data_IF_185765130304
#
_entry.id   IF_185765130304
#
_cell.length_a   1.000
_cell.length_b   1.000
_cell.length_c   1.000
_cell.angle_alpha   90.00
_cell.angle_beta   90.00
_cell.angle_gamma   90.00
#
_symmetry.space_group_name_H-M   'P 1'
#
loop_
_entity.id
_entity.type
_entity.pdbx_description
1 polymer ?
#
# COMPACT_ATOMS: atom_id res chain seq x y z
N UNK A 1 -2.03 0.12 18.64
CA UNK A 1 -3.15 0.96 18.04
C UNK A 1 -4.02 0.29 17.48
N UNK A 2 -5.39 0.83 18.00
CA UNK A 2 -7.21 0.06 17.49
C UNK A 2 -7.68 1.34 17.03
N UNK A 3 -8.82 0.76 16.40
CA UNK A 3 -10.10 1.73 15.78
C UNK A 3 -10.54 2.58 16.94
N UNK A 4 -11.56 3.70 16.68
CA UNK A 4 -11.84 4.34 17.63
C UNK A 4 -13.52 3.41 18.04
N UNK A 5 -13.59 3.47 19.27
CA UNK A 5 -15.11 2.96 19.94
C UNK A 5 -16.43 3.03 18.83
N UNK A 6 -16.61 4.44 18.47
CA UNK A 6 -17.59 3.79 16.74
C UNK A 6 -17.30 3.63 16.04
N UNK A 7 -15.89 3.38 15.48
CA UNK A 7 -15.74 2.99 14.19
C UNK A 7 -15.60 1.47 14.61
N UNK A 8 -15.65 0.85 15.87
CA UNK A 8 -15.07 -0.46 15.93
C UNK A 8 -17.12 -1.40 16.26
N UNK A 9 -17.53 -0.25 16.70
CA UNK A 9 -19.38 -0.70 16.64
C UNK A 9 -20.05 -0.71 15.42
N UNK A 10 -19.30 0.40 14.69
CA UNK A 10 -19.87 0.05 12.85
C UNK A 10 -19.32 -0.82 12.37
N UNK A 11 -18.18 -0.95 12.50
CA UNK A 11 -17.68 -2.32 11.94
C UNK A 11 -18.36 -3.71 12.33
N UNK A 12 -18.53 -4.13 13.60
CA UNK A 12 -18.66 -4.89 14.20
C UNK A 12 -20.65 -5.20 13.37
N UNK A 13 -21.96 -3.62 13.69
CA UNK A 13 -22.45 -4.01 12.91
C UNK A 13 -22.41 -4.04 11.47
N UNK A 14 -21.57 -3.87 10.27
CA UNK A 14 -21.97 -4.42 9.08
C UNK A 14 -21.17 -6.13 9.59
N UNK A 15 -20.31 -6.26 9.85
CA UNK A 15 -19.72 -7.67 9.75
C UNK A 15 -20.54 -8.58 10.14
N UNK A 16 -21.40 -8.41 11.80
CA UNK A 16 -22.33 -9.24 12.29
C UNK A 16 -23.43 -10.02 11.03
N UNK A 17 -23.99 -8.07 10.80
CA UNK A 17 -25.64 -8.58 9.86
C UNK A 17 -24.63 -9.41 8.33
N UNK A 18 -23.53 -9.32 7.99
CA UNK A 18 -23.19 -9.92 6.95
C UNK A 18 -23.09 -11.59 7.03
N UNK A 19 -22.38 -11.70 8.40
CA UNK A 19 -21.99 -13.29 8.86
C UNK A 19 -23.67 -13.71 9.11
N UNK A 20 -24.27 -12.80 9.69
CA UNK A 20 -25.88 -13.62 10.01
C UNK A 20 -26.95 -13.74 8.79
N UNK A 21 -26.83 -13.15 7.50
CA UNK A 21 -27.14 -12.90 6.48
C UNK A 21 -26.60 -14.43 5.65
N UNK A 22 -25.25 -14.40 6.01
CA UNK A 22 -24.71 -15.72 5.50
C UNK A 22 -24.81 -16.88 5.94
N UNK A 23 -25.14 -16.86 6.82
CA UNK A 23 -25.30 -18.23 7.87
C UNK A 23 -26.74 -18.59 7.84
N UNK A 24 -27.45 -17.69 7.30
CA UNK A 24 -28.96 -18.27 7.29
C UNK A 24 -29.18 -19.12 5.67
N UNK A 25 -28.69 -18.33 5.13
CA UNK A 25 -28.33 -18.95 3.55
C UNK A 25 -27.95 -20.10 3.73
N UNK A 26 -26.71 -20.56 4.01
CA UNK A 26 -25.92 -21.82 4.30
C UNK A 26 -26.11 -22.47 5.46
N UNK A 27 -26.56 -21.82 6.34
CA UNK A 27 -26.60 -22.99 7.65
C UNK A 27 -26.09 -24.15 8.22
N UNK A 28 -24.81 -22.87 8.58
CA UNK A 28 -23.60 -23.49 8.80
C UNK A 28 -23.44 -23.72 10.69
N UNK A 29 -24.14 -22.72 10.73
CA UNK A 29 -24.08 -22.95 12.69
C UNK A 29 -25.68 -22.35 13.03
N UNK A 30 -26.08 -23.14 14.42
CA UNK A 30 -27.55 -22.66 14.88
C UNK A 30 -27.76 -21.56 15.31
N UNK A 31 -26.93 -21.18 15.88
CA UNK A 31 -27.27 -19.86 16.84
C UNK A 31 -26.51 -18.80 16.13
N UNK A 32 -26.47 -17.85 15.23
CA UNK A 32 -25.36 -16.85 15.26
C UNK A 32 -26.47 -15.41 15.21
N UNK A 33 -25.93 -14.60 16.54
CA UNK A 33 -26.34 -13.27 16.77
C UNK A 33 -26.18 -12.56 15.89
N UNK A 34 -27.30 -11.56 15.62
CA UNK A 34 -27.44 -10.86 14.18
C UNK A 34 -26.56 -9.54 14.48
N UNK A 35 -26.32 -9.55 15.99
CA UNK A 35 -25.61 -8.39 16.50
C UNK A 35 -24.77 -8.12 17.06
N UNK A 36 -23.71 -7.58 17.90
CA UNK A 36 -22.46 -7.75 18.97
C UNK A 36 -23.46 -7.38 19.78
N UNK A 37 -24.91 -6.55 20.05
CA UNK A 37 -25.34 -6.43 21.14
C UNK A 37 -26.44 -7.82 21.32
N UNK A 38 -27.13 -9.02 20.71
CA UNK A 38 -27.20 -9.74 21.12
C UNK A 38 -26.65 -11.10 21.63
N UNK A 39 -25.68 -11.03 21.37
CA UNK A 39 -24.94 -12.19 22.12
C UNK A 39 -23.30 -11.99 21.31
N UNK A 40 -22.19 -12.66 22.15
CA UNK A 40 -20.47 -13.15 21.23
C UNK A 40 -21.16 -14.53 20.30
N UNK A 41 -20.39 -14.50 19.31
CA UNK A 41 -20.28 -15.72 18.46
C UNK A 41 -18.83 -16.13 19.63
N UNK A 42 -19.19 -17.61 18.95
CA UNK A 42 -17.85 -18.81 18.96
C UNK A 42 -17.49 -18.35 18.12
N UNK A 43 -15.95 -18.19 18.65
CA UNK A 43 -14.55 -18.09 17.64
C UNK A 43 -15.07 -19.58 16.27
N UNK A 44 -15.05 -20.59 16.81
CA UNK A 44 -15.16 -21.69 15.87
C UNK A 44 -15.99 -21.33 14.85
N UNK A 45 -17.21 -21.41 15.00
CA UNK A 45 -18.54 -20.75 14.76
C UNK A 45 -18.26 -19.18 13.55
N UNK A 46 -17.77 -18.31 14.27
CA UNK A 46 -17.06 -17.24 13.74
C UNK A 46 -16.29 -17.79 12.09
N UNK A 47 -15.70 -18.36 12.92
CA UNK A 47 -14.28 -19.19 11.49
C UNK A 47 -14.98 -19.70 10.52
N UNK A 48 -15.98 -20.56 10.71
CA UNK A 48 -16.66 -21.27 9.69
C UNK A 48 -17.15 -20.11 8.75
N UNK A 49 -18.16 -19.53 9.30
CA UNK A 49 -19.11 -18.47 8.32
C UNK A 49 -18.31 -17.40 8.08
N UNK A 50 -17.30 -17.00 8.20
CA UNK A 50 -16.33 -15.68 7.58
C UNK A 50 -16.07 -17.05 6.64
N UNK A 51 -15.59 -17.74 6.73
CA UNK A 51 -14.60 -18.23 5.73
C UNK A 51 -15.17 -18.84 4.77
N UNK A 52 -16.56 -18.97 4.37
CA UNK A 52 -17.60 -19.00 3.66
C UNK A 52 -18.19 -17.77 3.04
N UNK A 53 -18.33 -17.07 3.35
CA UNK A 53 -18.37 -15.39 3.33
C UNK A 53 -17.14 -15.25 2.37
N UNK A 54 -16.31 -15.15 2.75
CA UNK A 54 -14.79 -14.71 2.15
C UNK A 54 -14.59 -15.77 0.65
N UNK A 55 -15.00 -16.78 0.59
CA UNK A 55 -14.62 -17.60 -0.07
C UNK A 55 -16.22 -17.36 -1.56
N UNK A 56 -17.09 -16.42 -1.38
CA UNK A 56 -18.35 -16.54 -1.92
C UNK A 56 -18.54 -15.05 -2.20
N UNK A 57 -17.79 -14.47 -3.28
CA UNK A 57 -18.37 -12.82 -4.21
C UNK A 57 -19.62 -12.97 -3.99
N UNK A 58 -20.27 -13.35 -4.26
CA UNK A 58 -21.59 -13.66 -4.56
C UNK A 58 -22.80 -13.08 -3.28
N UNK A 59 -22.05 -14.37 -2.26
CA UNK A 59 -22.61 -13.72 -0.74
C UNK A 59 -22.96 -12.83 -0.41
N UNK A 60 -21.92 -12.17 -0.77
CA UNK A 60 -21.47 -10.71 -0.59
C UNK A 60 -22.28 -9.35 -1.34
N UNK A 61 -21.91 -9.89 -1.96
CA UNK A 61 -23.00 -8.82 -3.44
C UNK A 61 -24.40 -8.93 -3.23
N UNK A 62 -24.78 -9.74 -2.65
CA UNK A 62 -26.40 -10.01 -2.82
C UNK A 62 -26.80 -9.75 -1.15
N UNK A 63 -25.57 -9.80 -0.20
CA UNK A 63 -26.53 -8.93 0.94
C UNK A 63 -26.02 -7.40 0.82
N UNK A 64 -24.64 -7.01 -0.02
CA UNK A 64 -25.23 -5.85 -0.12
C UNK A 64 -26.23 -5.14 -1.05
N UNK A 65 -27.04 -5.85 -1.91
CA UNK A 65 -28.21 -5.15 -3.06
C UNK A 65 -29.28 -5.94 -2.60
N UNK A 66 -29.37 -6.53 -1.43
CA UNK A 66 -30.52 -6.87 -0.52
C UNK A 66 -30.84 -6.15 0.61
N UNK A 67 -29.63 -5.64 1.27
CA UNK A 67 -29.49 -4.97 2.28
C UNK A 67 -30.44 -5.25 3.64
N UNK A 68 -30.56 -7.10 3.57
CA UNK A 68 -31.63 -6.78 4.91
C UNK A 68 -31.69 -6.43 6.33
N UNK A 69 -30.69 -5.93 6.90
CA UNK A 69 -30.83 -5.07 7.69
C UNK A 69 -31.25 -3.76 7.70
N UNK A 70 -31.13 -2.88 6.70
CA UNK A 70 -31.22 -1.52 6.07
C UNK A 70 -30.17 -0.34 6.82
N UNK A 71 -28.38 -0.79 6.80
CA UNK A 71 -27.94 -0.47 6.88
C UNK A 71 -27.45 0.92 6.01
N UNK A 72 -27.11 1.96 6.46
CA UNK A 72 -26.85 3.39 5.89
C UNK A 72 -26.13 3.24 4.04
N UNK A 73 -26.46 3.84 3.33
CA UNK A 73 -25.63 4.19 2.28
C UNK A 73 -24.08 3.81 2.33
N UNK A 74 -23.66 4.95 3.35
CA UNK A 74 -22.03 4.52 4.08
C UNK A 74 -22.02 3.54 4.38
N UNK A 75 -22.39 2.40 5.22
CA UNK A 75 -21.81 1.61 5.83
C UNK A 75 -22.15 0.30 4.86
N UNK A 76 -23.20 0.00 3.55
CA UNK A 76 -22.87 -0.31 2.48
C UNK A 76 -21.46 -0.53 1.76
N UNK A 77 -21.19 0.83 1.16
CA UNK A 77 -19.97 1.08 0.59
C UNK A 77 -18.56 0.51 1.28
N UNK A 78 -18.87 0.77 2.76
CA UNK A 78 -17.62 0.22 3.39
C UNK A 78 -17.85 -1.39 3.12
N UNK A 79 -18.82 -2.21 3.20
CA UNK A 79 -19.59 -3.67 2.95
C UNK A 79 -18.80 -4.03 1.46
N UNK A 80 -18.60 -2.74 0.51
CA UNK A 80 -18.34 -3.15 -0.98
C UNK A 80 -17.18 -2.94 -0.64
N UNK A 81 -16.14 -2.06 -0.05
CA UNK A 81 -15.13 -2.26 0.07
C UNK A 81 -14.14 -3.22 0.64
N UNK A 82 -15.13 -4.21 1.24
CA UNK A 82 -13.97 -5.16 1.56
C UNK A 82 -13.90 -6.31 0.30
N UNK A 83 -14.55 -5.62 -1.12
CA UNK A 83 -14.08 -6.75 -1.78
C UNK A 83 -12.13 -6.46 -2.37
N UNK A 84 -11.72 -5.91 -1.98
CA UNK A 84 -10.43 -5.43 -2.02
C UNK A 84 -9.24 -6.10 -0.86
N UNK A 85 -10.16 -6.65 0.43
CA UNK A 85 -9.29 -7.78 1.10
C UNK A 85 -8.19 -8.57 0.78
N UNK A 86 -7.05 -8.63 1.29
CA UNK A 86 -6.27 -9.32 1.47
C UNK A 86 -6.12 -10.52 2.66
N UNK A 87 -6.66 -11.80 1.65
CA UNK A 87 -6.44 -12.91 2.60
C UNK A 87 -5.31 -13.54 2.55
N UNK A 88 -4.45 -14.55 3.19
CA UNK A 88 -3.67 -15.32 3.34
C UNK A 88 -3.19 -15.50 4.92
N UNK A 89 -1.54 -15.72 4.99
CA UNK A 89 -0.91 -15.77 5.63
C UNK A 89 0.46 -14.56 5.96
N UNK A 90 0.42 -14.35 7.30
CA UNK A 90 1.08 -13.31 7.26
C UNK A 90 1.98 -13.43 8.54
N UNK A 91 3.05 -12.63 8.62
CA UNK A 91 4.40 -12.81 9.57
C UNK A 91 3.47 -11.39 10.54
N UNK A 92 3.44 -11.34 11.59
CA UNK A 92 3.53 -10.32 12.66
C UNK A 92 4.69 -9.88 12.75
N UNK A 93 5.47 -9.33 12.45
CA UNK A 93 6.51 -8.31 12.41
C UNK A 93 6.94 -7.94 13.32
N UNK A 94 6.30 -6.78 13.89
CA UNK A 94 6.31 -5.83 14.79
C UNK A 94 5.20 -5.02 15.24
N UNK A 95 5.25 -4.63 16.46
CA UNK A 95 4.21 -4.15 17.41
C UNK A 95 4.80 -1.98 17.39
N UNK A 96 4.06 -0.98 17.16
CA UNK A 96 4.16 0.15 16.35
C UNK A 96 3.26 0.79 17.54
N UNK A 97 3.21 2.17 17.45
CA UNK A 97 2.18 2.85 18.09
C UNK A 97 1.16 3.37 17.49
N UNK A 98 1.47 3.24 16.03
CA UNK A 98 0.77 3.41 14.86
C UNK A 98 -0.11 2.67 14.46
N UNK A 99 0.51 1.62 14.17
CA UNK A 99 -0.14 0.17 13.85
C UNK A 99 0.76 -0.80 13.92
N UNK A 100 0.10 -2.45 13.97
CA UNK A 100 0.86 -3.67 13.89
C UNK A 100 1.65 -3.57 13.06
N UNK A 101 2.74 -4.27 12.17
CA UNK A 101 3.48 -4.20 11.33
C UNK A 101 3.01 -5.90 10.50
N UNK A 102 2.54 -6.08 9.56
CA UNK A 102 2.36 -7.58 9.15
C UNK A 102 3.22 -7.70 7.65
N UNK A 103 4.09 -8.65 7.32
CA UNK A 103 4.24 -9.27 5.79
C UNK A 103 4.03 -10.18 5.29
N UNK A 104 3.40 -10.38 4.18
CA UNK A 104 2.67 -11.45 3.85
C UNK A 104 4.02 -12.55 3.34
N UNK A 105 3.71 -13.59 2.35
CA UNK A 105 4.14 -14.26 2.00
C UNK A 105 4.48 -14.61 0.73
N UNK A 106 4.12 -13.64 -0.09
CA UNK A 106 4.57 -13.40 -1.56
C UNK A 106 5.56 -13.35 -1.79
N UNK A 107 6.26 -13.28 -2.63
CA UNK A 107 7.27 -13.47 -3.28
C UNK A 107 8.03 -12.20 -3.53
N UNK A 108 7.48 -11.48 -4.13
CA UNK A 108 7.77 -9.70 -3.26
C UNK A 108 7.16 -9.34 -2.23
N UNK A 109 7.55 -9.63 -0.86
CA UNK A 109 6.95 -9.44 0.34
C UNK A 109 5.97 -7.91 0.67
N UNK A 110 5.33 -7.94 0.61
CA UNK A 110 5.04 -6.69 1.17
C UNK A 110 4.28 -6.94 2.28
N UNK A 111 4.50 -4.99 2.96
CA UNK A 111 4.87 -5.13 4.35
C UNK A 111 3.33 -4.28 4.23
N UNK A 112 2.44 -4.57 5.88
CA UNK A 112 1.31 -3.92 5.66
C UNK A 112 1.45 -3.25 7.30
N UNK A 113 0.84 -1.94 7.55
CA UNK A 113 0.08 -1.32 8.99
C UNK A 113 -1.24 -1.47 9.01
N UNK A 114 -1.30 -2.30 10.04
CA UNK A 114 -3.00 -2.57 10.47
C UNK A 114 -2.99 -2.30 11.89
N UNK A 115 -4.60 -1.72 12.03
CA UNK A 115 -4.93 -1.38 13.61
C UNK A 115 -5.82 -2.38 14.18
N UNK A 116 -5.68 -2.71 15.14
CA UNK A 116 -6.56 -3.98 16.02
C UNK A 116 -8.50 -3.09 16.13
N UNK A 117 -9.44 -3.90 16.36
CA UNK A 117 -10.94 -3.36 16.40
C UNK A 117 -10.80 -2.89 17.86
N UNK A 118 -10.89 -3.95 18.85
CA UNK A 118 -11.01 -3.42 20.14
C UNK A 118 -10.35 -3.27 20.80
N UNK A 119 -9.38 -4.40 20.60
CA UNK A 119 -7.44 -4.16 21.40
C UNK A 119 -6.70 -4.60 20.27
N UNK A 120 -5.41 -4.00 20.97
CA UNK A 120 -4.13 -4.22 19.99
C UNK A 120 -4.12 -5.30 19.59
N UNK A 121 -3.41 -5.83 18.49
CA UNK A 121 -3.52 -7.02 18.00
C UNK A 121 -2.18 -8.02 19.06
N UNK A 122 -1.30 -6.94 19.48
CA UNK A 122 -0.31 -7.03 20.92
C UNK A 122 -1.29 -7.75 21.72
N UNK A 123 -2.06 -8.11 22.41
CA UNK A 123 -3.26 -8.34 23.62
C UNK A 123 -3.72 -9.44 22.76
N UNK A 124 -4.32 -9.27 21.21
CA UNK A 124 -4.99 -10.86 21.01
C UNK A 124 -3.38 -11.58 20.91
N UNK A 125 -2.66 -11.72 20.49
CA UNK A 125 -1.38 -12.56 20.35
C UNK A 125 -0.25 -12.26 21.16
N UNK A 126 -0.34 -12.08 22.41
CA UNK A 126 0.35 -12.60 23.30
C UNK A 126 1.92 -13.06 23.13
N UNK A 127 2.65 -13.11 22.25
CA UNK A 127 3.56 -14.46 21.79
C UNK A 127 4.83 -13.63 21.12
N UNK A 128 6.22 -14.23 21.46
CA UNK A 128 7.63 -13.81 20.73
C UNK A 128 7.21 -13.54 19.44
N UNK A 129 7.46 -12.67 18.64
CA UNK A 129 7.61 -11.93 17.13
C UNK A 129 8.97 -12.78 16.69
N UNK A 130 8.93 -12.85 15.72
CA UNK A 130 7.96 -12.91 14.40
C UNK A 130 6.80 -13.78 15.06
N UNK A 131 5.69 -13.81 14.70
CA UNK A 131 4.88 -15.08 14.55
C UNK A 131 3.82 -15.33 13.23
N UNK A 132 3.66 -16.83 12.58
CA UNK A 132 2.56 -16.62 11.33
C UNK A 132 1.59 -16.62 11.75
N UNK A 133 0.58 -15.96 11.03
CA UNK A 133 -0.73 -16.42 11.33
C UNK A 133 -1.69 -16.20 9.97
N UNK A 134 -2.58 -16.78 9.83
CA UNK A 134 -3.57 -16.42 8.65
C UNK A 134 -4.86 -15.76 9.06
N UNK A 135 -5.02 -14.58 8.33
CA UNK A 135 -6.17 -13.60 8.61
C UNK A 135 -6.58 -12.97 7.55
N UNK A 136 -7.47 -11.92 7.38
CA UNK A 136 -7.97 -11.52 6.28
C UNK A 136 -8.22 -9.84 6.72
N UNK A 137 -7.33 -9.02 5.59
CA UNK A 137 -7.14 -7.39 6.26
C UNK A 137 -8.52 -6.98 5.05
N UNK A 138 -9.06 -6.25 5.87
CA UNK A 138 -9.80 -5.10 5.43
C UNK A 138 -9.55 -3.78 5.54
N UNK A 139 -10.04 -3.22 4.08
CA UNK A 139 -9.98 -1.61 4.22
C UNK A 139 -10.91 -0.97 4.99
N UNK A 140 -10.49 0.04 5.66
CA UNK A 140 -11.95 0.50 6.89
C UNK A 140 -11.47 2.33 6.62
N UNK A 141 -11.93 3.20 5.84
CA UNK A 141 -11.78 4.64 5.85
C UNK A 141 -10.56 4.89 5.50
N UNK A 142 -9.95 4.80 4.37
CA UNK A 142 -8.53 4.73 3.99
C UNK A 142 -6.99 4.53 5.23
N UNK A 143 -7.74 3.22 6.12
CA UNK A 143 -6.85 2.34 7.16
C UNK A 143 -6.93 0.91 6.60
N UNK A 144 -5.91 0.38 7.17
CA UNK A 144 -6.16 -1.08 6.75
C UNK A 144 -6.35 -1.94 8.86
N UNK A 145 -7.50 -2.46 8.71
CA UNK A 145 -7.90 -2.80 9.72
C UNK A 145 -8.37 -4.73 9.37
N UNK A 146 -8.21 -5.81 10.45
CA UNK A 146 -8.70 -7.21 9.55
C UNK A 146 -10.44 -7.56 10.46
N UNK A 147 -10.99 -8.47 9.81
CA UNK A 147 -12.34 -9.17 9.87
C UNK A 147 -12.58 -9.89 11.62
N UNK A 148 -10.94 -9.42 12.34
CA UNK A 148 -11.41 -10.07 14.20
C UNK A 148 -10.97 -11.09 14.36
N UNK A 149 -11.16 -12.10 13.03
CA UNK A 149 -10.81 -13.52 13.38
C UNK A 149 -8.90 -13.45 12.80
N UNK A 150 -8.12 -14.33 13.42
CA UNK A 150 -6.84 -14.54 13.10
C UNK A 150 -6.65 -16.32 13.48
N UNK A 151 -5.64 -17.10 12.85
CA UNK A 151 -5.67 -18.31 13.33
C UNK A 151 -3.45 -18.19 13.50
N UNK A 152 -3.13 -18.10 14.54
CA UNK A 152 -1.69 -18.39 14.83
C UNK A 152 -1.54 -19.80 14.55
N UNK A 153 -0.22 -19.92 13.67
CA UNK A 153 0.60 -21.50 13.50
C UNK A 153 1.57 -21.48 14.23
N UNK A 154 1.57 -22.77 14.88
CA UNK A 154 2.30 -23.18 15.92
C UNK A 154 3.75 -23.06 15.66
N UNK A 155 4.40 -22.31 14.61
CA UNK A 155 6.02 -22.57 14.03
C UNK A 155 6.92 -21.43 14.78
N UNK A 156 8.24 -22.43 15.20
CA UNK A 156 9.34 -21.61 15.67
C UNK A 156 10.19 -20.70 14.53
N UNK A 157 10.80 -19.51 14.29
CA UNK A 157 11.23 -19.33 13.23
C UNK A 157 12.69 -18.97 13.78
N UNK A 158 13.18 -19.62 12.41
CA UNK A 158 15.23 -19.25 13.39
C UNK A 158 15.29 -17.93 12.69
N UNK A 159 17.20 -17.61 13.00
CA UNK A 159 17.74 -16.58 12.66
C UNK A 159 17.63 -15.99 11.12
N UNK A 160 17.83 -16.44 10.49
CA UNK A 160 17.48 -16.41 8.66
C UNK A 160 16.43 -15.67 8.71
N UNK A 161 14.86 -16.32 8.93
CA UNK A 161 13.68 -15.89 8.49
C UNK A 161 13.42 -14.11 9.28
N UNK A 162 14.45 -14.21 10.29
CA UNK A 162 14.47 -13.18 11.39
C UNK A 162 15.01 -12.24 10.64
N UNK A 163 16.15 -12.07 10.19
CA UNK A 163 16.88 -11.32 8.88
C UNK A 163 16.32 -11.00 8.00
N UNK A 164 15.53 -12.17 7.32
CA UNK A 164 15.08 -11.38 6.21
C UNK A 164 13.78 -11.05 6.70
N UNK A 165 12.67 -10.74 7.35
CA UNK A 165 12.14 -10.01 7.89
C UNK A 165 12.47 -8.84 7.83
N UNK A 166 13.55 -8.32 8.53
CA UNK A 166 14.29 -6.98 8.86
C UNK A 166 14.43 -6.31 8.07
N UNK A 167 15.01 -6.88 7.11
CA UNK A 167 15.87 -6.42 5.86
C UNK A 167 14.38 -6.07 4.95
N UNK A 168 13.42 -7.15 4.71
CA UNK A 168 12.00 -6.62 3.89
C UNK A 168 11.57 -5.01 4.57
N UNK A 169 11.34 -5.82 6.08
CA UNK A 169 10.51 -4.21 7.17
C UNK A 169 11.82 -3.10 6.54
N UNK A 170 12.58 -2.98 7.14
CA UNK A 170 13.88 -1.98 7.12
C UNK A 170 13.75 -1.43 5.17
N UNK A 171 13.76 -1.88 4.18
CA UNK A 171 13.62 -1.72 2.94
C UNK A 171 12.11 -1.34 2.40
N UNK A 172 10.77 -1.63 3.09
CA UNK A 172 9.91 -1.09 2.63
C UNK A 172 9.76 0.58 3.52
N UNK A 173 10.34 0.45 4.62
CA UNK A 173 10.04 1.81 5.75
C UNK A 173 10.88 2.76 4.54
N UNK A 174 12.19 2.42 4.38
CA UNK A 174 12.81 3.35 3.82
C UNK A 174 12.37 3.86 2.74
N UNK A 175 11.94 3.67 1.72
CA UNK A 175 10.94 3.67 0.83
C UNK A 175 9.94 4.25 0.57
N UNK A 176 8.91 4.23 2.07
CA UNK A 176 7.76 4.47 2.10
C UNK A 176 6.99 3.87 1.52
N UNK A 177 6.90 2.41 1.47
CA UNK A 177 6.51 1.75 0.55
C UNK A 177 5.06 0.81 1.91
N UNK A 178 5.52 0.57 2.78
CA UNK A 178 4.40 0.10 3.83
C UNK A 178 2.76 0.75 3.55
N UNK A 179 2.05 -0.26 3.24
CA UNK A 179 0.50 -0.23 2.98
C UNK A 179 -0.01 -0.07 4.12
N UNK A 180 -0.56 1.37 4.41
CA UNK A 180 -1.67 1.65 5.35
C UNK A 180 -2.85 1.67 4.67
N UNK A 181 -3.62 1.85 3.84
CA UNK A 181 -4.76 1.52 3.47
C UNK A 181 -4.56 0.57 2.02
N UNK A 182 -6.18 -0.01 1.99
CA UNK A 182 -6.47 -1.16 0.75
C UNK A 182 -7.31 -0.59 0.18
N UNK A 183 -7.66 0.94 0.08
CA UNK A 183 -8.54 1.49 -0.92
C UNK A 183 -7.97 1.99 -1.83
N UNK A 184 -8.29 1.47 -3.10
CA UNK A 184 -7.66 2.54 -4.23
C UNK A 184 -7.69 3.75 -3.56
N UNK A 185 -6.25 4.46 -3.60
CA UNK A 185 -6.58 5.85 -3.32
C UNK A 185 -7.40 6.52 -4.50
N UNK A 186 -8.59 6.44 -4.43
CA UNK A 186 -9.69 7.51 -5.28
C UNK A 186 -8.43 8.82 -4.63
N UNK A 187 -7.60 9.16 -5.64
CA UNK A 187 -6.62 10.03 -5.43
C UNK A 187 -6.91 10.84 -4.65
N UNK A 188 -6.10 10.62 -3.31
CA UNK A 188 -6.03 11.81 -2.24
C UNK A 188 -6.05 13.33 -3.12
N UNK A 189 -7.09 14.21 -2.79
CA UNK A 189 -7.61 15.46 -3.57
C UNK A 189 -6.37 16.01 -4.62
N UNK A 190 -6.30 16.20 -5.50
CA UNK A 190 -5.05 16.61 -6.82
C UNK A 190 -4.32 16.94 -5.79
N UNK A 191 -4.32 18.04 -5.21
CA UNK A 191 -3.43 18.80 -4.53
C UNK A 191 -2.48 18.21 -3.20
N UNK A 192 -3.41 17.06 -2.38
CA UNK A 192 -2.73 16.63 -1.86
C UNK A 192 -1.28 15.44 -2.15
N UNK A 193 -2.09 15.02 -2.80
CA UNK A 193 -1.27 13.82 -3.75
C UNK A 193 -0.47 14.46 -4.72
N UNK A 194 -0.60 15.66 -5.27
CA UNK A 194 0.75 16.82 -6.24
C UNK A 194 1.69 17.11 -5.11
N UNK A 195 1.41 17.79 -4.00
CA UNK A 195 2.51 18.08 -3.20
C UNK A 195 3.23 17.05 -2.30
N UNK A 196 2.53 16.05 -1.74
CA UNK A 196 3.40 14.54 -1.59
C UNK A 196 4.47 13.95 -2.90
N UNK A 197 4.01 13.69 -3.94
CA UNK A 197 5.01 14.01 -5.25
C UNK A 197 6.01 15.18 -5.34
N UNK A 198 5.65 16.26 -5.13
CA UNK A 198 6.32 17.07 -4.89
C UNK A 198 7.52 16.89 -4.44
N UNK A 199 7.35 16.65 -2.97
CA UNK A 199 8.44 16.44 -1.86
C UNK A 199 8.90 15.48 -2.09
N UNK A 200 8.46 14.02 -2.94
CA UNK A 200 8.89 12.95 -2.96
C UNK A 200 10.10 13.14 -4.09
N UNK A 201 9.52 13.86 -5.13
CA UNK A 201 10.70 14.32 -6.39
C UNK A 201 12.14 15.13 -6.24
N UNK A 202 11.54 16.24 -5.19
CA UNK A 202 12.37 16.86 -4.66
C UNK A 202 13.53 16.39 -3.57
N UNK A 203 13.33 14.98 -3.01
CA UNK A 203 13.67 13.87 -2.35
C UNK A 203 14.80 13.52 -2.98
N UNK A 204 14.44 12.60 -4.30
CA UNK A 204 15.16 12.27 -5.46
C UNK A 204 16.04 13.06 -6.05
N UNK A 205 15.66 14.35 -6.37
CA UNK A 205 16.48 15.09 -7.30
C UNK A 205 17.78 15.80 -6.28
N UNK A 206 17.82 15.54 -4.40
CA UNK A 206 18.62 15.97 -3.80
C UNK A 206 19.37 14.76 -3.53
N UNK A 207 18.97 13.45 -4.15
CA UNK A 207 19.81 12.08 -3.74
C UNK A 207 20.61 12.42 -5.10
N UNK A 208 20.25 12.52 -6.43
CA UNK A 208 20.94 12.60 -7.51
C UNK A 208 22.14 14.05 -7.83
N UNK A 209 21.36 15.00 -7.27
CA UNK A 209 22.77 15.86 -6.26
C UNK A 209 23.99 15.60 -5.94
N UNK A 210 23.65 14.73 -4.93
CA UNK A 210 24.83 14.25 -4.27
C UNK A 210 25.52 13.15 -4.90
N UNK A 211 25.05 12.55 -5.74
CA UNK A 211 25.96 11.16 -6.56
C UNK A 211 26.22 12.01 -7.72
N UNK A 212 25.52 13.10 -8.34
CA UNK A 212 26.88 13.91 -9.31
C UNK A 212 27.99 14.87 -8.68
N UNK A 213 28.07 14.88 -6.99
CA UNK A 213 29.02 15.82 -6.10
C UNK A 213 30.27 14.96 -6.03
N UNK A 214 29.69 13.31 -6.24
CA UNK A 214 31.28 12.20 -6.61
C UNK A 214 31.24 12.42 -7.75
N UNK A 215 31.45 12.84 -8.56
CA UNK A 215 31.96 12.66 -9.98
C UNK A 215 32.63 13.92 -10.30
N UNK A 216 33.79 13.77 -11.26
CA UNK A 216 34.75 15.09 -11.44
C UNK A 216 34.23 16.06 -12.20
N UNK A 217 32.72 16.18 -11.82
CA UNK A 217 31.65 17.39 -12.51
C UNK A 217 32.09 18.89 -11.52
N UNK A 218 32.16 20.02 -12.13
CA UNK A 218 32.40 21.61 -11.69
C UNK A 218 30.59 21.29 -10.87
N UNK A 219 30.90 22.17 -10.31
CA UNK A 219 29.75 22.82 -9.21
C UNK A 219 28.56 23.59 -10.30
N UNK A 220 29.28 24.22 -11.27
CA UNK A 220 28.08 24.68 -12.23
C UNK A 220 27.39 24.17 -13.23
N UNK A 221 27.90 22.68 -13.50
CA UNK A 221 27.31 21.71 -14.32
C UNK A 221 26.70 21.13 -13.40
N UNK A 222 27.10 20.27 -12.22
CA UNK A 222 25.91 19.69 -11.24
C UNK A 222 24.83 20.84 -10.79
N UNK A 223 24.65 21.78 -10.66
CA UNK A 223 23.60 22.92 -10.83
C UNK A 223 22.58 22.14 -12.14
N UNK A 224 23.28 22.89 -13.19
CA UNK A 224 22.89 22.97 -14.35
C UNK A 224 22.29 21.21 -14.94
N UNK A 225 22.19 20.06 -14.56
CA UNK A 225 22.29 18.79 -14.56
C UNK A 225 20.82 18.76 -13.68
N UNK A 226 21.13 19.03 -12.19
CA UNK A 226 19.95 18.83 -10.84
C UNK A 226 18.69 19.81 -11.77
N UNK A 227 19.14 21.02 -12.08
CA UNK A 227 18.00 22.06 -12.17
C UNK A 227 17.21 21.60 -13.45
N UNK A 228 17.68 20.82 -14.54
CA UNK A 228 16.68 20.22 -15.79
C UNK A 228 15.92 19.32 -15.37
N UNK A 229 16.88 18.35 -14.37
CA UNK A 229 15.90 17.09 -13.75
C UNK A 229 14.42 17.73 -13.14
N UNK A 230 14.71 18.90 -12.07
CA UNK A 230 14.02 19.51 -11.65
C UNK A 230 12.88 20.22 -12.30
N UNK A 231 13.01 20.66 -12.81
CA UNK A 231 12.38 21.58 -14.16
C UNK A 231 11.25 20.44 -14.89
N UNK A 232 11.78 19.39 -15.02
CA UNK A 232 11.41 18.29 -15.71
C UNK A 232 10.10 17.57 -14.75
N UNK A 233 10.02 17.01 -13.94
CA UNK A 233 9.67 16.85 -12.44
C UNK A 233 8.60 18.11 -12.13
N UNK A 234 9.16 19.21 -12.28
CA UNK A 234 7.74 20.16 -12.06
C UNK A 234 7.06 20.44 -13.00
N UNK A 235 7.29 21.17 -13.91
CA UNK A 235 6.77 21.57 -14.57
C UNK A 235 6.19 20.37 -16.12
N UNK A 236 6.22 19.28 -15.96
CA UNK A 236 5.95 18.05 -16.89
C UNK A 236 5.13 16.98 -16.10
N UNK A 237 5.69 15.96 -15.09
CA UNK A 237 5.36 15.29 -14.23
C UNK A 237 4.61 15.64 -13.81
N UNK A 238 4.22 16.90 -12.66
CA UNK A 238 3.39 17.32 -11.68
C UNK A 238 1.93 17.83 -12.32
N UNK A 239 2.68 17.68 -13.51
CA UNK A 239 1.08 18.91 -14.27
C UNK A 239 0.56 17.53 -15.37
N UNK A 240 1.59 16.04 -15.07
CA UNK A 240 -0.50 15.10 -16.31
C UNK A 240 -1.21 14.79 -14.88
N UNK A 241 -2.09 14.09 -15.50
CA UNK A 241 -3.37 13.90 -14.77
C UNK A 241 -3.83 12.47 -14.72
N UNK A 242 -3.22 11.49 -13.38
CA UNK A 242 -2.57 12.14 -11.88
C UNK A 242 -1.37 12.51 -12.56
N UNK A 243 -1.05 13.40 -11.28
CA UNK A 243 0.67 13.89 -11.66
C UNK A 243 1.24 12.28 -11.08
N UNK A 244 3.09 12.46 -11.49
CA UNK A 244 3.60 11.35 -11.68
C UNK A 244 4.78 11.93 -10.73
N UNK A 245 5.82 10.55 -10.59
CA UNK A 245 6.83 10.85 -9.23
C UNK A 245 8.19 9.98 -10.40
N UNK A 246 9.44 10.89 -10.10
CA UNK A 246 10.23 10.70 -11.04
C UNK A 246 10.53 9.11 -10.92
N UNK A 247 10.60 8.76 -10.05
CA UNK A 247 10.91 6.93 -9.90
C UNK A 247 10.17 6.64 -10.84
N UNK A 248 8.87 7.24 -10.98
CA UNK A 248 7.77 6.12 -12.49
C UNK A 248 8.36 6.83 -13.56
N UNK A 249 9.17 7.29 -14.20
CA UNK A 249 10.06 8.07 -15.28
C UNK A 249 9.50 6.92 -16.37
N UNK A 250 9.21 7.08 -17.66
CA UNK A 250 9.22 6.43 -18.94
C UNK A 250 10.00 6.98 -19.87
N UNK A 251 10.42 6.49 -21.15
CA UNK A 251 11.00 6.54 -21.90
C UNK A 251 10.21 7.27 -22.95
N UNK A 252 8.37 6.91 -23.18
CA UNK A 252 8.06 7.64 -23.50
C UNK A 252 7.90 9.99 -22.72
N UNK A 253 7.49 9.89 -21.36
CA UNK A 253 7.86 11.04 -20.62
C UNK A 253 8.83 11.85 -21.19
N UNK A 254 9.89 11.54 -21.03
CA UNK A 254 11.03 11.78 -22.26
C UNK A 254 11.41 12.55 -23.16
N UNK A 255 11.11 11.31 -24.00
CA UNK A 255 10.56 11.78 -25.50
C UNK A 255 9.81 12.72 -25.32
N UNK A 256 8.50 12.70 -24.84
CA UNK A 256 7.46 13.79 -25.45
C UNK A 256 8.20 15.01 -24.49
N UNK A 257 8.74 15.25 -23.34
CA UNK A 257 9.27 16.81 -22.81
C UNK A 257 10.02 17.33 -23.96
N UNK A 258 11.25 16.29 -24.17
CA UNK A 258 12.28 16.78 -25.33
C UNK A 258 11.40 17.43 -26.59
N UNK A 259 10.30 16.82 -27.30
CA UNK A 259 9.68 17.69 -28.17
C UNK A 259 8.91 18.58 -27.75
N UNK A 260 8.26 18.58 -26.74
CA UNK A 260 7.25 19.82 -26.32
C UNK A 260 8.46 21.18 -26.19
N UNK A 261 9.92 21.09 -25.56
CA UNK A 261 10.58 21.75 -25.22
C UNK A 261 11.10 22.54 -26.47
N UNK A 262 10.72 24.03 -27.02
CA UNK A 262 11.52 24.97 -27.98
C UNK A 262 12.85 24.94 -27.50
N UNK A 263 13.87 24.17 -27.31
CA UNK A 263 15.04 24.52 -26.73
C UNK A 263 15.84 24.93 -28.10
N UNK A 264 17.05 26.16 -27.78
CA UNK A 264 18.08 26.51 -28.31
C UNK A 264 18.95 24.75 -28.55
N UNK A 265 19.59 24.26 -29.43
CA UNK A 265 20.84 23.33 -30.01
C UNK A 265 21.40 22.86 -28.53
N UNK A 266 22.31 23.99 -28.67
CA UNK A 266 23.04 23.39 -27.06
C UNK A 266 22.60 22.99 -25.95
N UNK A 267 21.41 23.91 -25.97
CA UNK A 267 20.36 23.73 -24.12
C UNK A 267 19.73 22.06 -24.48
N UNK A 268 19.49 21.77 -25.62
CA UNK A 268 18.52 20.67 -25.92
C UNK A 268 20.22 19.66 -25.50
N UNK A 269 20.90 19.60 -26.26
CA UNK A 269 22.08 18.84 -26.05
C UNK A 269 22.55 18.55 -24.58
N UNK A 270 22.18 19.49 -23.82
CA UNK A 270 22.55 19.72 -22.08
C UNK A 270 21.83 19.05 -21.26
N UNK A 271 20.58 19.11 -22.09
CA UNK A 271 18.74 18.22 -20.88
C UNK A 271 19.17 17.22 -21.14
N UNK A 272 19.56 16.24 -22.62
CA UNK A 272 19.45 15.14 -23.57
C UNK A 272 20.75 14.37 -22.18
N UNK A 273 21.71 15.09 -21.99
CA UNK A 273 23.12 14.53 -20.82
C UNK A 273 22.84 14.90 -19.90
N UNK A 274 21.69 15.31 -19.08
CA UNK A 274 21.18 15.38 -18.14
C UNK A 274 20.23 14.25 -17.69
N UNK A 275 19.57 13.86 -18.68
CA UNK A 275 18.48 12.59 -18.69
C UNK A 275 19.31 11.10 -18.63
N UNK A 276 20.59 11.40 -19.51
CA UNK A 276 21.33 10.00 -19.40
C UNK A 276 21.81 9.98 -18.18
N UNK A 277 22.72 11.10 -17.44
CA UNK A 277 23.28 10.90 -16.13
C UNK A 277 22.09 10.27 -14.59
N UNK A 278 20.77 10.77 -15.39
CA UNK A 278 19.48 10.55 -14.24
C UNK A 278 19.15 9.40 -14.44
N UNK A 279 18.78 8.38 -15.54
CA UNK A 279 18.79 7.48 -16.27
C UNK A 279 19.77 6.47 -15.36
N UNK A 280 21.54 6.72 -15.52
CA UNK A 280 22.38 6.44 -14.73
C UNK A 280 22.22 6.11 -13.75
N UNK A 281 21.91 7.43 -12.89
CA UNK A 281 21.77 7.20 -11.25
C UNK A 281 20.51 6.66 -11.12
N UNK A 282 19.27 6.38 -11.75
CA UNK A 282 18.38 5.46 -11.50
C UNK A 282 18.48 4.17 -11.29
N UNK A 283 19.36 3.95 -12.10
CA UNK A 283 19.87 2.50 -12.66
C UNK A 283 20.33 2.20 -11.42
N UNK A 284 21.99 2.59 -11.32
CA UNK A 284 22.93 2.41 -10.17
C UNK A 284 22.88 2.27 -8.57
N UNK A 285 21.45 3.01 -8.59
CA UNK A 285 20.78 3.09 -6.97
C UNK A 285 19.94 1.93 -7.13
N UNK A 286 19.49 0.98 -8.01
CA UNK A 286 18.46 0.23 -7.86
C UNK A 286 17.14 0.12 -8.19
N UNK A 287 16.98 1.60 -8.61
CA UNK A 287 15.32 2.13 -8.52
C UNK A 287 14.79 1.92 -9.60
N UNK A 288 15.63 1.41 -10.81
CA UNK A 288 14.69 0.94 -11.79
C UNK A 288 15.07 -0.69 -12.48
N UNK A 289 14.40 -1.15 -13.68
CA UNK A 289 14.79 -2.54 -13.73
C UNK A 289 15.51 -1.97 -15.07
N UNK A 290 16.45 -2.87 -15.45
CA UNK A 290 17.38 -2.92 -16.83
C UNK A 290 16.55 -2.85 -17.91
N UNK A 291 15.49 -3.20 -17.85
CA UNK A 291 14.34 -3.36 -19.60
C UNK A 291 14.17 -1.35 -19.57
N UNK A 292 13.76 -1.02 -18.65
CA UNK A 292 13.05 0.63 -18.31
C UNK A 292 14.45 1.08 -18.44
N UNK A 293 15.72 0.90 -17.99
CA UNK A 293 16.75 1.80 -18.36
C UNK A 293 17.18 1.62 -19.61
N UNK A 294 17.29 0.53 -20.42
CA UNK A 294 17.90 0.72 -21.61
C UNK A 294 16.75 0.97 -22.63
N UNK A 295 15.25 1.59 -22.78
CA UNK A 295 14.36 1.92 -23.28
C UNK A 295 14.73 3.26 -23.08
N UNK A 296 14.99 4.14 -22.46
CA UNK A 296 15.02 5.37 -21.88
C UNK A 296 16.73 5.77 -22.85
N UNK A 297 17.83 5.12 -22.44
CA UNK A 297 18.80 5.02 -23.40
C UNK A 297 18.57 5.19 -24.38
N UNK A 298 17.80 4.64 -25.40
CA UNK A 298 17.85 4.43 -26.87
C UNK A 298 17.27 5.64 -27.68
N UNK A 299 16.39 6.41 -26.62
CA UNK A 299 15.57 7.44 -27.21
C UNK A 299 16.76 8.62 -26.76
N UNK A 300 17.38 8.64 -25.72
CA UNK A 300 18.55 9.64 -25.37
C UNK A 300 20.35 9.34 -26.15
N UNK A 301 20.16 8.55 -27.70
CA UNK A 301 20.61 8.52 -27.87
C UNK A 301 21.36 9.60 -29.65
#
# INVERSE_FOLDING_TARGET
MILLPHETERFYQIWFAMLSYANRRLKLVRDLPESPRAGSIDVQDAFKVATAVWADDRLRHSFIEENPTGLPPGDLALARSWDRRVAGDFYIFRYLKKYTVLIDQSEQARVYGVLGLVSPIEEVVPTALPILVRMTLLPFEGRITYDGLLAPYNVYFGSGIRSNLTDIYRSANERGAIVTSLEFVAVASPQQSRAQIAKDNKKLVTAFRRDLAQSNLSMKMIAQHTENIETFARDYLLEQVPPRRLIELTSADIATWLAQTKLPQAVHKTLITSFKRFVRFLYDSYRIEDTAAEQMRQILK
#
